data_IF_724082181567
#
_entry.id   IF_724082181567
#
_cell.length_a   1.000
_cell.length_b   1.000
_cell.length_c   1.000
_cell.angle_alpha   90.00
_cell.angle_beta   90.00
_cell.angle_gamma   90.00
#
_symmetry.space_group_name_H-M   'P 1'
#
loop_
_entity.id
_entity.type
_entity.pdbx_description
1 polymer ?
#
# COMPACT_ATOMS: atom_id res chain seq x y z
N UNK A 1 -9.56 -15.33 1.89
CA UNK A 1 -9.96 -16.23 3.30
C UNK A 1 -10.81 -17.61 2.45
N UNK A 2 -10.28 -18.75 2.51
CA UNK A 2 -10.82 -20.29 2.01
C UNK A 2 -12.22 -20.67 1.98
N UNK A 3 -12.86 -19.46 2.96
CA UNK A 3 -14.93 -19.76 3.10
C UNK A 3 -14.78 -18.50 2.16
N UNK A 4 -14.89 -17.72 1.11
CA UNK A 4 -14.82 -17.04 0.15
C UNK A 4 -15.75 -15.61 0.80
N UNK A 5 -16.12 -15.17 -0.79
CA UNK A 5 -16.51 -13.22 -0.33
C UNK A 5 -18.13 -13.51 0.11
N UNK A 6 -18.69 -12.40 0.74
CA UNK A 6 -20.33 -12.79 1.42
C UNK A 6 -20.42 -11.23 1.49
N UNK A 7 -22.09 -11.01 0.89
CA UNK A 7 -22.28 -9.66 1.17
C UNK A 7 -23.13 -9.93 2.63
N UNK A 8 -23.74 -8.46 3.31
CA UNK A 8 -24.09 -9.14 4.46
C UNK A 8 -24.92 -7.62 4.83
N UNK A 9 -25.79 -7.31 5.83
CA UNK A 9 -25.79 -5.57 6.19
C UNK A 9 -27.61 -5.60 5.75
N UNK A 10 -27.78 -4.49 6.31
CA UNK A 10 -29.08 -3.05 6.18
C UNK A 10 -30.40 -4.14 7.03
N UNK A 11 -30.45 -5.08 7.00
CA UNK A 11 -31.04 -6.15 8.20
C UNK A 11 -31.92 -6.47 6.92
N UNK A 12 -31.11 -6.65 5.73
CA UNK A 12 -31.76 -7.08 4.58
C UNK A 12 -31.29 -8.15 3.90
N UNK A 13 -29.68 -8.00 4.17
CA UNK A 13 -28.81 -9.10 3.56
C UNK A 13 -28.28 -10.12 4.69
N UNK A 14 -29.17 -9.64 5.59
CA UNK A 14 -28.64 -10.72 6.35
C UNK A 14 -27.34 -10.21 7.44
N UNK A 15 -26.45 -11.40 7.96
CA UNK A 15 -25.44 -11.53 8.51
C UNK A 15 -24.19 -11.94 7.95
N UNK A 16 -22.75 -11.95 8.13
CA UNK A 16 -21.59 -12.50 7.81
C UNK A 16 -22.07 -13.72 7.31
N UNK A 17 -21.63 -14.31 6.33
CA UNK A 17 -21.78 -16.11 6.41
C UNK A 17 -23.27 -16.55 5.61
N UNK A 18 -24.30 -15.33 5.37
CA UNK A 18 -25.26 -16.13 4.99
C UNK A 18 -25.52 -15.80 3.67
N UNK A 19 -24.94 -15.08 2.97
CA UNK A 19 -25.06 -14.86 1.17
C UNK A 19 -23.48 -15.04 0.88
N UNK A 20 -23.33 -16.69 0.26
CA UNK A 20 -21.86 -16.46 -0.24
C UNK A 20 -22.16 -16.23 -1.65
N UNK A 21 -20.92 -15.27 -2.16
CA UNK A 21 -20.95 -14.77 -3.47
C UNK A 21 -20.15 -15.97 -4.26
N UNK A 22 -20.40 -16.00 -5.48
CA UNK A 22 -19.76 -17.16 -6.90
C UNK A 22 -18.74 -16.33 -7.26
N UNK A 23 -17.44 -17.01 -6.98
CA UNK A 23 -16.21 -16.95 -7.55
C UNK A 23 -16.30 -16.94 -9.28
N UNK A 24 -15.97 -16.02 -9.51
CA UNK A 24 -15.52 -15.95 -11.43
C UNK A 24 -14.37 -15.94 -11.82
N UNK A 25 -13.48 -16.03 -10.75
CA UNK A 25 -11.85 -16.25 -11.03
C UNK A 25 -11.48 -14.71 -11.32
N UNK A 26 -9.80 -14.69 -10.39
CA UNK A 26 -8.90 -13.35 -11.21
C UNK A 26 -9.58 -12.25 -9.76
N UNK A 27 -9.91 -12.78 -8.64
CA UNK A 27 -10.80 -12.19 -7.76
C UNK A 27 -11.85 -11.52 -7.91
N UNK A 28 -12.84 -11.56 -8.43
CA UNK A 28 -14.21 -11.29 -8.95
C UNK A 28 -14.84 -12.36 -8.43
N UNK A 29 -16.08 -11.34 -7.67
CA UNK A 29 -17.36 -12.43 -6.76
C UNK A 29 -18.59 -11.46 -7.37
N UNK A 30 -19.57 -12.41 -7.69
CA UNK A 30 -20.74 -11.72 -7.72
C UNK A 30 -22.04 -12.97 -7.01
N UNK A 31 -23.14 -12.08 -7.47
CA UNK A 31 -24.09 -12.44 -6.51
C UNK A 31 -25.26 -11.53 -6.88
N UNK A 32 -26.48 -12.61 -7.03
CA UNK A 32 -27.76 -11.99 -8.01
C UNK A 32 -28.89 -11.83 -7.09
N UNK A 33 -29.67 -10.86 -6.65
CA UNK A 33 -30.78 -10.85 -5.95
C UNK A 33 -32.33 -10.19 -6.64
N UNK A 34 -33.06 -11.03 -6.44
CA UNK A 34 -33.96 -10.52 -6.75
C UNK A 34 -35.39 -9.44 -5.85
N UNK A 35 -35.10 -8.18 -6.05
CA UNK A 35 -35.77 -7.28 -5.48
C UNK A 35 -37.15 -6.27 -6.05
N UNK A 36 -38.09 -5.91 -5.11
CA UNK A 36 -39.24 -5.12 -5.93
C UNK A 36 -38.31 -3.87 -6.16
N UNK A 37 -39.44 -2.98 -7.29
CA UNK A 37 -38.60 -1.94 -8.01
C UNK A 37 -38.76 -0.74 -6.96
N UNK A 38 -37.59 -0.04 -6.68
CA UNK A 38 -37.57 0.97 -6.07
C UNK A 38 -36.89 0.45 -4.63
N UNK A 39 -36.27 -0.46 -4.18
CA UNK A 39 -35.35 -1.15 -3.21
C UNK A 39 -34.46 -0.46 -3.47
N UNK A 40 -34.58 -0.49 -1.58
CA UNK A 40 -32.53 -0.06 -1.61
C UNK A 40 -32.39 -0.16 0.41
N UNK A 41 -31.20 -0.08 0.32
CA UNK A 41 -31.00 -0.69 1.47
C UNK A 41 -29.30 -0.69 1.92
N UNK A 42 -28.80 -0.34 3.05
CA UNK A 42 -27.57 -0.35 3.44
C UNK A 42 -26.79 -2.04 3.13
N UNK A 43 -25.56 -2.15 3.13
CA UNK A 43 -24.76 -3.36 2.86
C UNK A 43 -23.41 -3.48 3.02
N UNK A 44 -22.42 -4.69 3.02
CA UNK A 44 -21.45 -4.50 3.43
C UNK A 44 -20.60 -5.67 2.57
N UNK A 45 -19.38 -5.79 2.45
CA UNK A 45 -19.23 -6.97 2.18
C UNK A 45 -18.32 -7.63 3.39
N UNK A 46 -18.28 -9.44 3.32
CA UNK A 46 -16.86 -9.54 4.21
C UNK A 46 -16.09 -10.57 3.65
N UNK A 47 -15.07 -11.08 3.63
CA UNK A 47 -14.17 -11.27 3.61
C UNK A 47 -13.82 -13.31 4.77
N UNK A 48 -14.90 -13.93 3.91
CA UNK A 48 -15.37 -15.06 5.21
C UNK A 48 -16.29 -15.09 5.89
N UNK A 49 -16.73 -16.35 6.43
CA UNK A 49 -17.87 -16.30 7.31
C UNK A 49 -17.57 -15.93 8.90
N UNK A 50 -16.22 -15.73 9.16
CA UNK A 50 -16.13 -15.42 10.30
C UNK A 50 -16.76 -14.76 11.57
N UNK A 51 -18.05 -13.82 10.72
CA UNK A 51 -18.62 -12.53 11.15
C UNK A 51 -18.06 -11.14 11.05
N UNK A 52 -18.55 -10.35 11.95
CA UNK A 52 -18.41 -8.63 11.51
C UNK A 52 -17.14 -8.07 11.81
N UNK A 53 -15.96 -9.14 12.17
CA UNK A 53 -14.64 -9.45 12.25
C UNK A 53 -14.28 -9.45 10.42
N UNK A 54 -14.73 -10.05 9.44
CA UNK A 54 -14.40 -10.10 8.12
C UNK A 54 -14.80 -8.89 7.26
N UNK A 55 -15.22 -7.70 8.06
CA UNK A 55 -16.02 -6.82 7.15
C UNK A 55 -14.75 -5.86 6.42
N UNK A 56 -15.27 -6.08 5.46
CA UNK A 56 -14.54 -4.64 5.00
C UNK A 56 -14.09 -3.29 5.49
N UNK A 57 -13.23 -2.92 5.30
CA UNK A 57 -12.63 -1.55 6.29
C UNK A 57 -13.07 -0.35 5.12
N UNK A 58 -13.96 0.22 5.12
CA UNK A 58 -14.11 1.63 4.35
C UNK A 58 -14.26 2.86 5.38
N UNK A 59 -14.07 2.66 6.48
CA UNK A 59 -14.46 3.93 7.63
C UNK A 59 -13.83 5.07 6.76
N UNK A 60 -14.84 6.22 7.48
CA UNK A 60 -13.70 7.59 6.61
C UNK A 60 -13.92 7.42 5.19
N UNK A 61 -14.20 6.90 4.41
CA UNK A 61 -14.20 6.89 3.10
C UNK A 61 -15.52 7.52 2.65
N UNK A 62 -15.86 7.84 1.50
CA UNK A 62 -17.05 8.63 0.67
C UNK A 62 -17.86 8.30 0.54
N UNK A 63 -17.78 6.32 0.16
CA UNK A 63 -19.01 5.97 0.58
C UNK A 63 -19.39 5.00 1.26
N UNK A 64 -18.57 4.94 2.86
CA UNK A 64 -19.27 4.77 3.96
C UNK A 64 -20.38 5.40 4.51
N UNK A 65 -21.32 4.85 5.07
CA UNK A 65 -22.67 5.76 5.54
C UNK A 65 -22.52 5.07 7.32
N UNK A 66 -22.91 6.31 7.91
CA UNK A 66 -22.75 5.92 9.30
C UNK A 66 -24.07 5.30 9.73
N UNK A 67 -24.26 4.52 11.27
CA UNK A 67 -23.25 4.61 12.12
C UNK A 67 -22.57 3.54 11.95
N UNK A 68 -22.75 2.72 11.00
CA UNK A 68 -21.99 1.47 10.74
C UNK A 68 -20.67 1.01 9.95
N UNK A 69 -20.64 2.08 8.89
CA UNK A 69 -19.77 2.15 7.81
C UNK A 69 -19.81 1.35 6.84
N UNK A 70 -21.21 1.36 6.57
CA UNK A 70 -21.68 0.14 5.60
C UNK A 70 -22.03 0.77 4.00
N UNK A 71 -21.77 0.34 3.13
CA UNK A 71 -22.38 0.88 1.61
C UNK A 71 -23.69 1.21 1.58
N UNK A 72 -24.23 2.38 1.00
CA UNK A 72 -25.52 2.37 0.50
C UNK A 72 -25.82 1.61 -1.14
N UNK A 73 -26.82 1.44 -1.03
CA UNK A 73 -27.45 0.69 -2.54
C UNK A 73 -29.25 1.84 -2.04
N UNK A 74 -28.90 3.39 -3.27
CA UNK A 74 -29.80 4.05 -3.34
C UNK A 74 -31.09 3.29 -4.00
N UNK A 75 -32.29 3.55 -4.20
CA UNK A 75 -33.39 2.70 -5.08
C UNK A 75 -32.93 2.55 -6.10
N UNK A 76 -33.43 1.20 -7.07
CA UNK A 76 -33.31 0.79 -7.78
C UNK A 76 -34.11 0.39 -8.74
N UNK A 77 -34.80 1.11 -9.85
CA UNK A 77 -35.55 0.97 -10.51
C UNK A 77 -36.02 -0.02 -11.95
N UNK A 78 -34.75 -0.46 -12.04
CA UNK A 78 -34.48 -1.37 -13.60
C UNK A 78 -33.77 -2.65 -12.63
N UNK A 79 -33.57 -3.48 -13.64
CA UNK A 79 -31.99 -4.29 -13.75
C UNK A 79 -31.11 -3.67 -13.79
N UNK A 80 -30.17 -4.19 -12.98
CA UNK A 80 -28.40 -3.21 -12.42
C UNK A 80 -27.81 -3.88 -11.91
N UNK A 81 -26.48 -3.50 -12.47
CA UNK A 81 -25.39 -4.19 -11.96
C UNK A 81 -24.72 -3.24 -11.45
N UNK A 82 -24.44 -3.60 -10.30
CA UNK A 82 -23.18 -2.38 -9.23
C UNK A 82 -22.22 -3.80 -9.22
N UNK A 83 -21.10 -2.64 -9.14
CA UNK A 83 -19.69 -3.29 -8.83
C UNK A 83 -19.25 -2.66 -8.00
N UNK A 84 -18.19 -3.00 -6.89
CA UNK A 84 -17.46 -2.02 -5.92
C UNK A 84 -16.19 -3.67 -5.65
N UNK A 85 -14.91 -2.04 -5.07
CA UNK A 85 -13.44 -2.96 -4.74
C UNK A 85 -13.69 -3.32 -3.51
N UNK A 86 -13.33 -4.53 -3.20
CA UNK A 86 -13.49 -4.68 -1.54
C UNK A 86 -12.78 -3.72 -0.33
N UNK A 87 -12.94 -3.04 0.57
CA UNK A 87 -12.36 -1.83 1.46
C UNK A 87 -11.94 -0.37 0.56
N UNK A 88 -12.60 -0.28 -0.51
CA UNK A 88 -11.99 1.24 -1.13
C UNK A 88 -14.01 2.00 -1.34
N UNK A 89 -13.71 2.81 -2.09
CA UNK A 89 -15.16 3.57 -2.84
C UNK A 89 -14.33 3.64 -4.35
N UNK A 90 -13.01 3.25 -5.10
CA UNK A 90 -13.11 3.05 -6.57
C UNK A 90 -14.04 2.38 -6.64
N UNK A 91 -14.73 3.18 -7.84
CA UNK A 91 -15.45 2.21 -8.62
C UNK A 91 -15.24 2.58 -10.47
N UNK A 92 -14.10 2.05 -11.13
CA UNK A 92 -13.89 2.42 -12.72
C UNK A 92 -14.13 1.53 -13.02
N UNK A 93 -14.63 0.30 -12.87
CA UNK A 93 -14.59 -0.92 -13.57
C UNK A 93 -13.68 -2.19 -13.01
N UNK A 94 -12.53 -1.32 -12.90
CA UNK A 94 -11.30 -2.26 -12.59
C UNK A 94 -10.98 -1.95 -10.75
N UNK A 95 -10.93 -2.93 -9.74
CA UNK A 95 -10.83 -2.88 -8.79
C UNK A 95 -9.14 -2.85 -8.76
N UNK A 96 -8.75 -2.07 -8.98
CA UNK A 96 -7.05 -1.36 -9.38
C UNK A 96 -6.48 -0.73 -7.63
N UNK A 97 -7.75 -0.80 -7.18
CA UNK A 97 -6.61 -1.02 -5.90
C UNK A 97 -6.61 -2.67 -5.99
N UNK A 98 -5.48 -2.70 -6.06
CA UNK A 98 -5.17 -4.00 -6.39
C UNK A 98 -4.46 -4.07 -4.78
N UNK A 99 -5.31 -5.02 -4.00
CA UNK A 99 -4.55 -5.58 -2.62
C UNK A 99 -3.92 -6.55 -3.60
N UNK A 100 -2.49 -6.35 -3.81
CA UNK A 100 -1.38 -7.46 -4.11
C UNK A 100 -1.52 -8.11 -3.50
N UNK A 101 -1.57 -9.35 -3.23
CA UNK A 101 -1.24 -10.53 -2.72
C UNK A 101 0.34 -10.50 -2.54
N UNK A 102 0.84 -9.94 -2.06
CA UNK A 102 2.04 -9.41 -1.53
C UNK A 102 3.24 -7.85 -2.44
N UNK A 103 2.22 -7.08 -2.99
CA UNK A 103 2.73 -5.84 -3.40
C UNK A 103 2.10 -4.62 -2.71
N UNK A 104 3.03 -3.84 -1.75
CA UNK A 104 2.58 -2.81 -0.98
C UNK A 104 1.93 -1.56 -2.04
N UNK A 105 2.02 -1.44 -3.07
CA UNK A 105 1.54 -0.55 -4.03
C UNK A 105 3.04 0.27 -4.15
N UNK A 106 3.57 0.67 -3.07
CA UNK A 106 5.40 1.23 -3.32
C UNK A 106 5.98 0.01 -3.45
N UNK A 107 7.28 -0.32 -3.85
CA UNK A 107 7.94 -0.50 -4.53
C UNK A 107 9.81 0.11 -3.56
N UNK A 108 10.69 -0.49 -2.75
CA UNK A 108 11.75 -0.14 -2.36
C UNK A 108 12.81 -0.30 -3.95
N UNK A 109 13.22 0.62 -5.12
CA UNK A 109 13.75 0.47 -6.04
C UNK A 109 15.49 0.75 -5.82
N UNK A 110 16.06 1.30 -4.89
CA UNK A 110 17.42 1.20 -4.99
C UNK A 110 17.49 2.30 -3.52
N UNK A 111 18.86 2.07 -3.05
CA UNK A 111 19.13 2.29 -1.92
C UNK A 111 21.01 3.14 -2.08
N UNK A 112 20.97 3.94 -1.43
CA UNK A 112 22.62 4.51 -1.65
C UNK A 112 23.07 4.86 0.02
N UNK A 113 24.58 4.64 -0.18
CA UNK A 113 25.03 5.28 0.92
C UNK A 113 26.39 5.41 0.97
N UNK A 114 26.30 6.22 -0.61
CA UNK A 114 27.72 7.15 -0.72
C UNK A 114 28.36 7.67 -0.40
N UNK A 115 29.55 7.83 -0.26
CA UNK A 115 30.44 8.73 0.83
C UNK A 115 30.51 10.15 0.64
N UNK A 116 28.95 11.54 1.10
CA UNK A 116 29.56 12.14 0.45
C UNK A 116 29.51 12.90 2.16
N UNK A 117 30.07 14.37 1.68
CA UNK A 117 30.56 15.10 3.04
C UNK A 117 28.90 14.94 4.33
N UNK A 118 29.07 14.79 5.80
CA UNK A 118 27.76 15.16 6.54
C UNK A 118 27.02 14.08 6.08
N UNK A 119 27.36 13.02 5.17
CA UNK A 119 26.42 11.79 5.47
C UNK A 119 24.95 11.83 4.44
N UNK A 120 25.75 13.22 3.66
CA UNK A 120 24.52 13.52 2.73
C UNK A 120 24.24 12.37 1.03
N UNK A 121 24.88 11.75 1.32
CA UNK A 121 24.98 10.54 -0.30
C UNK A 121 24.00 9.38 0.69
N UNK A 122 23.00 9.15 1.63
CA UNK A 122 22.23 8.21 1.95
C UNK A 122 21.13 8.82 1.53
N UNK A 123 20.19 7.92 0.81
CA UNK A 123 18.86 7.81 0.23
C UNK A 123 18.11 6.47 0.11
N UNK A 124 16.88 6.58 -0.03
CA UNK A 124 15.97 5.50 -0.02
C UNK A 124 14.69 5.42 -1.26
N UNK A 125 15.06 5.05 -2.57
CA UNK A 125 14.40 5.68 -4.04
C UNK A 125 13.45 4.77 -4.19
N UNK A 126 12.48 5.13 -3.50
CA UNK A 126 10.94 4.29 -3.79
C UNK A 126 9.69 4.50 -5.16
N UNK A 127 9.14 3.19 -5.75
CA UNK A 127 8.20 3.95 -6.83
C UNK A 127 7.21 3.29 -6.87
N UNK A 128 6.03 4.26 -7.00
CA UNK A 128 4.45 4.26 -6.87
C UNK A 128 4.11 2.92 -7.91
N UNK A 129 3.83 1.69 -7.58
CA UNK A 129 3.69 0.94 -8.48
C UNK A 129 1.80 1.29 -9.19
N UNK A 130 1.32 1.53 -7.99
CA UNK A 130 0.09 2.06 -8.79
C UNK A 130 0.00 3.42 -7.97
N UNK A 131 -1.64 3.78 -8.45
CA UNK A 131 -2.22 5.41 -7.35
C UNK A 131 -2.75 5.03 -6.37
N UNK A 132 -1.85 6.06 -5.38
CA UNK A 132 -2.29 6.14 -3.71
C UNK A 132 -2.72 7.02 -3.66
N UNK A 133 -3.50 7.07 -2.75
CA UNK A 133 -4.56 8.38 -2.40
C UNK A 133 -3.41 9.29 -1.12
N UNK A 134 -3.13 8.28 -0.42
CA UNK A 134 -2.49 8.82 1.06
C UNK A 134 -0.89 8.00 1.16
N UNK A 135 -0.65 9.12 1.48
CA UNK A 135 1.16 8.32 1.28
C UNK A 135 1.33 7.67 3.14
N UNK A 136 0.31 8.42 4.09
CA UNK A 136 1.00 8.24 5.27
C UNK A 136 0.66 7.17 5.82
N UNK A 137 0.13 5.75 5.25
CA UNK A 137 0.22 4.66 5.99
C UNK A 137 1.42 3.82 5.45
N UNK A 138 1.95 4.75 4.66
CA UNK A 138 3.98 4.02 4.55
C UNK A 138 4.84 4.75 5.07
N UNK A 139 5.52 4.23 5.49
CA UNK A 139 6.92 4.63 5.78
C UNK A 139 8.15 3.58 5.50
N UNK A 140 9.53 4.34 6.01
CA UNK A 140 10.55 3.21 5.62
C UNK A 140 11.34 3.34 7.62
N UNK A 141 12.08 2.46 7.53
CA UNK A 141 13.32 1.91 8.55
C UNK A 141 14.41 1.52 8.13
N UNK A 142 15.31 1.50 9.13
CA UNK A 142 16.46 1.00 8.84
C UNK A 142 17.05 -0.14 9.56
N UNK A 143 17.13 -1.61 9.41
CA UNK A 143 17.45 -2.66 10.12
C UNK A 143 18.49 -2.48 10.25
N UNK A 144 19.26 -2.12 11.27
CA UNK A 144 20.77 -1.71 11.29
C UNK A 144 21.87 -2.99 11.63
N UNK A 145 22.74 -3.39 11.30
CA UNK A 145 23.70 -4.55 11.32
C UNK A 145 23.38 -5.96 11.55
N UNK A 146 21.81 -5.89 10.68
CA UNK A 146 21.82 -7.61 11.14
C UNK A 146 20.67 -7.82 12.98
N UNK A 147 20.49 -6.45 13.23
CA UNK A 147 19.71 -6.78 14.67
C UNK A 147 17.97 -6.72 14.36
N UNK A 148 17.30 -7.19 13.45
CA UNK A 148 15.72 -7.43 13.15
C UNK A 148 15.39 -6.18 12.78
N UNK A 149 14.13 -6.43 12.51
CA UNK A 149 13.15 -4.94 12.30
C UNK A 149 12.91 -4.10 13.79
N UNK A 150 13.21 -2.78 13.87
CA UNK A 150 13.22 -1.94 15.16
C UNK A 150 12.29 -1.10 14.61
N UNK A 151 11.49 -0.92 13.59
CA UNK A 151 10.07 -0.03 13.55
C UNK A 151 10.64 1.15 12.16
N UNK A 152 9.32 1.93 12.10
CA UNK A 152 8.98 2.84 11.11
C UNK A 152 10.04 4.10 11.70
N UNK A 153 10.59 4.63 10.99
CA UNK A 153 12.16 5.40 11.06
C UNK A 153 11.30 6.99 10.85
N UNK A 154 10.79 7.00 9.47
CA UNK A 154 9.91 8.19 8.86
C UNK A 154 8.67 7.45 8.48
N UNK A 155 8.08 8.10 8.41
CA UNK A 155 6.12 8.03 7.77
C UNK A 155 6.48 9.11 6.69
N UNK A 156 5.78 9.00 5.55
CA UNK A 156 5.28 9.80 4.70
C UNK A 156 4.32 10.58 5.18
N UNK A 157 3.82 11.80 4.61
CA UNK A 157 2.76 13.00 4.96
C UNK A 157 1.76 12.44 4.35
N UNK A 158 1.08 12.97 4.29
CA UNK A 158 -0.75 12.35 4.01
C UNK A 158 -0.96 13.74 2.39
N UNK A 159 -0.43 13.03 1.24
CA UNK A 159 -0.32 13.28 -0.33
C UNK A 159 -0.67 12.29 -1.04
N UNK A 160 -1.00 12.09 -2.10
CA UNK A 160 -0.90 11.53 -2.97
C UNK A 160 0.24 11.14 -4.55
N UNK A 161 0.10 10.14 -4.88
CA UNK A 161 1.14 9.55 -5.93
C UNK A 161 0.53 8.84 -6.64
N UNK A 162 0.74 9.23 -7.96
CA UNK A 162 0.17 8.71 -9.22
C UNK A 162 1.03 7.25 -9.38
N UNK A 163 0.81 6.27 -10.56
CA UNK A 163 1.10 5.22 -10.44
C UNK A 163 2.85 5.67 -11.72
N UNK A 164 4.14 5.04 -11.65
CA UNK A 164 5.05 5.21 -12.32
C UNK A 164 5.48 6.29 -11.12
N UNK A 165 5.22 7.06 -10.79
CA UNK A 165 5.89 7.86 -10.23
C UNK A 165 7.06 7.79 -9.17
N UNK A 166 8.05 8.76 -9.15
CA UNK A 166 9.74 8.06 -8.34
C UNK A 166 9.52 9.45 -6.69
N UNK A 167 9.89 8.54 -5.46
CA UNK A 167 9.87 9.73 -4.50
C UNK A 167 11.56 9.16 -3.90
N UNK A 168 11.79 9.90 -3.73
CA UNK A 168 13.05 10.21 -3.15
C UNK A 168 13.50 10.10 -1.31
N UNK A 169 13.54 9.66 -0.16
CA UNK A 169 14.24 10.20 0.51
C UNK A 169 15.56 10.09 1.07
N UNK A 170 16.53 11.53 1.59
CA UNK A 170 17.25 11.16 1.53
C UNK A 170 17.80 12.20 2.47
N UNK A 171 19.28 12.00 3.09
CA UNK A 171 19.66 12.90 4.19
C UNK A 171 20.08 14.41 3.86
N UNK A 172 20.50 14.84 2.86
CA UNK A 172 20.49 15.43 2.23
C UNK A 172 20.31 15.92 0.23
N UNK A 173 19.12 16.99 0.38
CA UNK A 173 18.70 16.53 -0.79
C UNK A 173 19.67 17.79 -2.07
N UNK A 174 20.17 18.61 -1.62
CA UNK A 174 20.97 19.53 -1.99
C UNK A 174 22.41 19.06 -2.52
N UNK A 175 23.26 18.51 -1.46
CA UNK A 175 24.12 17.27 -2.09
C UNK A 175 24.19 16.15 -2.62
N UNK A 176 22.83 15.55 -2.57
CA UNK A 176 22.49 14.55 -3.49
C UNK A 176 22.63 14.90 -5.03
N UNK A 177 21.66 16.14 -4.96
CA UNK A 177 21.19 16.27 -6.25
C UNK A 177 22.58 16.98 -7.30
N UNK A 178 23.68 17.59 -6.78
CA UNK A 178 24.93 17.86 -7.31
C UNK A 178 25.83 16.58 -7.81
N UNK A 179 25.42 15.50 -6.82
CA UNK A 179 26.36 13.98 -7.14
C UNK A 179 25.45 13.31 -8.39
N UNK A 180 24.32 13.16 -8.37
CA UNK A 180 23.34 12.80 -9.35
C UNK A 180 23.14 13.63 -10.92
N UNK A 181 23.32 14.53 -10.27
CA UNK A 181 22.76 15.61 -11.43
C UNK A 181 21.88 16.24 -11.54
N UNK A 182 21.36 17.02 -12.01
CA UNK A 182 19.57 17.84 -12.15
C UNK A 182 19.07 16.89 -12.80
N UNK A 183 19.39 16.83 -13.92
CA UNK A 183 18.54 16.06 -14.79
C UNK A 183 18.15 14.71 -14.12
N UNK A 184 18.72 14.12 -13.50
CA UNK A 184 18.68 12.55 -12.82
C UNK A 184 18.05 12.76 -11.85
N UNK A 185 18.09 13.85 -10.80
CA UNK A 185 17.57 14.48 -9.36
C UNK A 185 15.98 15.09 -9.75
N UNK A 186 15.51 15.41 -10.85
CA UNK A 186 14.80 16.11 -11.53
C UNK A 186 13.65 15.26 -12.06
N UNK A 187 13.97 14.06 -12.12
CA UNK A 187 12.92 12.57 -12.33
C UNK A 187 12.44 12.56 -10.80
N UNK A 188 12.58 12.76 -9.72
CA UNK A 188 11.86 12.80 -8.43
C UNK A 188 10.53 13.67 -8.16
N UNK A 189 9.10 12.77 -8.15
CA UNK A 189 8.11 13.58 -8.12
C UNK A 189 7.90 13.88 -6.54
N UNK A 190 8.50 13.57 -5.78
CA UNK A 190 8.53 13.70 -4.54
C UNK A 190 9.41 13.60 -3.71
N UNK A 191 10.18 14.48 -2.98
CA UNK A 191 11.89 14.94 -2.28
C UNK A 191 11.73 14.67 -0.54
N UNK A 192 11.91 14.06 0.14
CA UNK A 192 12.19 14.10 1.17
C UNK A 192 13.26 14.21 2.01
N UNK A 193 13.20 14.84 3.19
CA UNK A 193 14.79 15.26 3.47
C UNK A 193 14.42 15.02 4.81
N UNK A 194 14.98 13.69 5.54
CA UNK A 194 15.41 13.44 6.38
C UNK A 194 16.62 12.58 7.42
N UNK A 195 16.79 12.98 8.64
CA UNK A 195 17.69 12.49 9.37
C UNK A 195 17.85 11.16 9.66
N UNK A 196 16.74 10.22 9.76
CA UNK A 196 16.42 9.07 10.12
C UNK A 196 17.27 7.81 8.76
N UNK A 197 16.94 8.39 7.46
CA UNK A 197 18.14 8.13 6.34
C UNK A 197 19.15 7.85 7.08
N UNK A 198 20.00 6.51 7.39
CA UNK A 198 20.99 6.88 8.31
C UNK A 198 22.10 5.47 7.76
N UNK A 199 21.49 4.35 6.99
CA UNK A 199 21.86 3.73 6.56
C UNK A 199 23.44 3.58 6.35
N UNK A 200 24.24 2.70 6.46
CA UNK A 200 25.75 2.95 6.47
C UNK A 200 26.29 1.65 4.60
N UNK A 201 25.10 1.18 4.10
CA UNK A 201 25.45 0.21 3.03
C UNK A 201 25.60 -1.24 3.73
N UNK A 202 25.83 -1.56 4.82
CA UNK A 202 25.39 -2.76 5.27
C UNK A 202 24.08 -3.56 6.42
N UNK A 203 23.43 -2.27 6.16
CA UNK A 203 22.14 -2.27 6.65
C UNK A 203 21.05 -2.42 5.84
N UNK A 204 20.24 -3.26 6.04
CA UNK A 204 18.75 -3.61 5.23
C UNK A 204 17.71 -2.42 5.54
N UNK A 205 16.66 -1.67 4.59
CA UNK A 205 15.69 -1.06 4.60
C UNK A 205 14.66 -1.73 4.54
N UNK A 206 13.58 -1.45 4.95
CA UNK A 206 12.07 -1.74 5.28
C UNK A 206 11.27 -1.08 5.06
N UNK A 207 10.53 -1.34 3.70
CA UNK A 207 9.72 -0.81 3.39
C UNK A 207 8.32 -0.78 4.74
N UNK A 208 7.51 -0.70 5.52
CA UNK A 208 6.36 -0.46 6.17
C UNK A 208 5.12 -0.02 5.63
N UNK A 209 3.72 -0.70 5.89
CA UNK A 209 2.56 -0.18 5.39
C UNK A 209 1.60 -0.55 6.70
N UNK A 210 1.04 0.40 7.21
CA UNK A 210 -0.14 0.40 8.16
C UNK A 210 0.91 -0.11 9.77
N UNK A 211 2.41 0.43 10.07
CA UNK A 211 2.94 -0.20 10.95
C UNK A 211 3.69 -1.75 11.09
N UNK A 212 3.64 -2.67 9.56
CA UNK A 212 3.57 -3.90 9.12
C UNK A 212 4.84 -3.78 8.35
N UNK A 213 6.34 -4.34 7.84
CA UNK A 213 6.91 -4.62 7.11
C UNK A 213 6.24 -5.08 5.84
N UNK A 214 6.57 -4.64 4.34
CA UNK A 214 5.68 -5.23 3.37
C UNK A 214 7.02 -5.52 2.46
N UNK A 215 8.00 -4.88 2.44
CA UNK A 215 8.78 -4.93 1.35
C UNK A 215 10.28 -4.90 2.40
N UNK A 216 11.46 -5.61 1.89
CA UNK A 216 12.60 -5.54 2.35
C UNK A 216 13.79 -5.82 1.47
N UNK A 217 14.64 -4.40 1.56
CA UNK A 217 16.20 -4.50 0.69
C UNK A 217 17.23 -4.99 1.94
N UNK A 218 17.65 -6.42 1.34
CA UNK A 218 18.72 -6.84 2.36
C UNK A 218 17.85 -8.09 2.84
N UNK A 219 18.80 -7.76 3.95
CA UNK A 219 18.12 -9.40 5.13
C UNK A 219 18.15 -8.35 6.54
N UNK A 220 17.24 -8.58 7.03
CA UNK A 220 16.80 -7.59 8.52
C UNK A 220 17.54 -8.13 9.40
N UNK A 221 18.07 -9.63 9.39
CA UNK A 221 18.79 -10.15 10.42
C UNK A 221 19.66 -10.58 10.40
N UNK A 222 20.79 -9.99 8.99
CA UNK A 222 22.16 -10.24 8.55
C UNK A 222 22.58 -8.80 8.26
N UNK A 223 23.97 -8.71 8.63
CA UNK A 223 24.44 -7.65 9.13
C UNK A 223 25.25 -7.86 7.06
N UNK A 224 24.82 -6.72 6.56
CA UNK A 224 24.97 -6.74 5.07
C UNK A 224 26.52 -6.90 4.52
N UNK A 225 27.81 -6.55 5.70
CA UNK A 225 28.94 -6.64 4.99
C UNK A 225 29.57 -8.00 4.56
N UNK A 226 29.62 -7.69 3.46
CA UNK A 226 30.50 -9.00 3.06
C UNK A 226 29.12 -9.87 2.32
N UNK A 227 28.08 -9.15 2.17
CA UNK A 227 26.77 -10.06 1.43
C UNK A 227 26.84 -9.45 0.18
N UNK A 228 26.03 -10.20 -0.98
CA UNK A 228 25.74 -9.72 -2.70
C UNK A 228 24.79 -8.71 -2.70
N UNK A 229 23.95 -8.27 -1.37
CA UNK A 229 23.93 -6.87 -1.05
C UNK A 229 23.67 -5.58 -0.55
N UNK A 230 25.64 -5.68 -0.32
CA UNK A 230 26.03 -4.96 0.51
C UNK A 230 26.32 -3.58 -0.54
N UNK A 231 26.01 -2.24 -0.39
CA UNK A 231 26.15 -0.96 -0.70
C UNK A 231 27.49 0.03 0.18
N UNK A 232 28.17 -0.96 0.82
CA UNK A 232 29.19 0.66 1.64
C UNK A 232 29.25 1.36 0.25
N UNK A 233 29.98 2.84 0.52
CA UNK A 233 30.24 3.27 -0.13
C UNK A 233 29.89 3.98 -1.91
N UNK A 234 28.69 3.00 -1.98
CA UNK A 234 28.10 2.92 -3.17
C UNK A 234 26.41 2.96 -3.29
N UNK A 235 25.55 2.39 -3.73
CA UNK A 235 24.65 1.91 -4.40
C UNK A 235 24.00 0.68 -4.94
N UNK A 236 22.87 0.24 -4.80
CA UNK A 236 22.31 -0.74 -4.76
C UNK A 236 20.73 -0.57 -5.44
N UNK A 237 20.03 -1.25 -6.51
CA UNK A 237 19.11 -1.39 -6.99
C UNK A 237 18.34 -2.62 -6.92
N UNK A 238 17.47 -2.82 -7.20
CA UNK A 238 16.89 -4.04 -7.40
C UNK A 238 16.56 -4.12 -8.68
N UNK A 239 16.48 -5.11 -9.61
CA UNK A 239 16.74 -5.63 -11.14
C UNK A 239 15.06 -5.86 -10.84
N UNK A 240 14.14 -5.38 -12.01
CA UNK A 240 12.89 -5.59 -12.07
C UNK A 240 13.05 -7.02 -13.02
N UNK A 241 12.66 -8.17 -11.53
CA UNK A 241 12.30 -9.68 -12.18
C UNK A 241 11.01 -10.08 -12.58
#
# INVERSE_FOLDING_TARGET
DPTGMFIAGGGTFGNPGDNLMTDLGNDLWSITFSKPVGFSSDYTFTNGNSGWGAKENISGLSCAVPPFDDRNLAPVYSDTTIQHCFGTCDYDGTCNSVVIPGGSGLILKAVTAIDLPSNAGKAVHITAEQAISDLSIYGIGTANNGGGTDGEEFTFPNVSVNAGEHIIVCRDSVELSNYLSDDCFSNFSLVYVDASVNQNGNDAIELFMNDSVVETFGDADVNGTGEPWEYTDSWAYKDSS
#
